data_IF_543139408377
#
_entry.id   IF_543139408377
#
_cell.length_a   1.000
_cell.length_b   1.000
_cell.length_c   1.000
_cell.angle_alpha   90.00
_cell.angle_beta   90.00
_cell.angle_gamma   90.00
#
_symmetry.space_group_name_H-M   'P 1'
#
loop_
_entity.id
_entity.type
_entity.pdbx_description
1 polymer ?
#
# COMPACT_ATOMS: atom_id res chain seq x y z
N UNK A 1 -4.50 2.21 3.34
CA UNK A 1 -5.33 1.97 4.30
C UNK A 1 -6.33 1.90 4.03
N UNK A 2 -6.91 0.99 4.34
CA UNK A 2 -8.58 1.10 4.33
C UNK A 2 -9.33 0.72 5.84
N UNK A 3 -10.52 1.66 5.46
CA UNK A 3 -11.48 2.00 6.84
C UNK A 3 -12.55 1.72 6.68
N UNK A 4 -12.89 0.59 7.24
CA UNK A 4 -14.21 -0.02 7.34
C UNK A 4 -15.02 -0.45 8.97
N UNK A 5 -16.07 0.71 8.40
CA UNK A 5 -16.99 0.55 9.72
C UNK A 5 -18.27 -0.41 9.01
N UNK A 6 -18.50 -1.48 10.41
CA UNK A 6 -19.60 -2.36 9.74
C UNK A 6 -20.39 -1.86 11.29
N UNK A 7 -21.69 -2.02 10.80
CA UNK A 7 -23.56 -2.28 11.53
C UNK A 7 -23.67 -3.75 11.52
N UNK A 8 -24.54 -4.13 12.58
CA UNK A 8 -26.00 -4.98 12.41
C UNK A 8 -26.45 -4.51 11.18
N UNK A 9 -25.96 -4.83 9.99
CA UNK A 9 -25.92 -4.11 8.60
C UNK A 9 -27.92 -2.97 8.11
N UNK A 10 -27.78 -2.74 7.26
CA UNK A 10 -28.52 -1.85 6.49
C UNK A 10 -27.30 -1.76 4.93
N UNK A 11 -27.74 -2.16 3.87
CA UNK A 11 -27.16 -1.68 3.09
C UNK A 11 -27.30 -1.01 1.81
N UNK A 12 -25.89 -0.18 1.49
CA UNK A 12 -26.09 0.18 -0.38
C UNK A 12 -24.61 0.52 -1.01
N UNK A 13 -24.60 0.20 -2.17
CA UNK A 13 -23.16 0.01 -3.01
C UNK A 13 -22.48 0.50 -3.66
N UNK A 14 -21.27 0.31 -4.31
CA UNK A 14 -20.24 0.53 -4.93
C UNK A 14 -19.28 1.72 -5.55
N UNK A 15 -17.67 1.51 -5.53
CA UNK A 15 -17.09 2.34 -6.68
C UNK A 15 -15.85 1.39 -6.71
N UNK A 16 -15.32 1.43 -7.78
CA UNK A 16 -14.20 0.50 -8.34
C UNK A 16 -13.23 1.87 -8.87
N UNK A 17 -11.91 1.87 -8.76
CA UNK A 17 -10.80 3.01 -9.56
C UNK A 17 -9.26 2.06 -10.02
N UNK A 18 -9.20 2.29 -10.98
CA UNK A 18 -7.74 2.08 -11.75
C UNK A 18 -6.52 3.37 -11.15
N UNK A 19 -5.56 2.13 -11.17
CA UNK A 19 -3.41 2.86 -10.73
C UNK A 19 -3.18 3.03 -12.52
N UNK A 20 -2.91 5.13 -12.38
CA UNK A 20 -1.84 5.27 -13.76
C UNK A 20 -0.47 5.39 -13.01
N UNK A 21 0.72 5.21 -13.73
CA UNK A 21 1.82 6.00 -13.31
C UNK A 21 2.58 7.17 -12.21
N UNK A 22 3.46 7.14 -11.92
CA UNK A 22 3.67 8.24 -10.94
C UNK A 22 4.76 9.38 -11.88
N UNK A 23 3.54 10.79 -11.68
CA UNK A 23 4.10 12.01 -11.82
C UNK A 23 5.20 12.42 -10.87
N UNK A 24 6.27 13.46 -10.86
CA UNK A 24 6.43 14.73 -10.48
C UNK A 24 7.53 14.88 -10.93
N UNK A 25 8.29 16.40 -10.71
CA UNK A 25 9.34 17.31 -10.48
C UNK A 25 9.37 17.86 -9.14
N UNK A 26 10.90 17.54 -8.75
CA UNK A 26 11.07 18.24 -7.53
C UNK A 26 10.96 19.39 -7.66
N UNK A 27 9.93 20.71 -6.85
CA UNK A 27 10.18 22.00 -7.02
C UNK A 27 11.14 22.03 -5.71
N UNK A 28 12.54 23.04 -5.98
CA UNK A 28 13.29 23.13 -5.30
C UNK A 28 12.99 24.29 -3.92
N UNK A 29 13.81 23.68 -2.76
CA UNK A 29 14.52 24.93 -2.20
C UNK A 29 15.18 25.48 -2.54
N UNK A 30 15.23 27.30 -2.60
CA UNK A 30 16.45 27.80 -2.84
C UNK A 30 17.87 27.19 -2.51
N UNK A 31 18.67 27.53 -3.35
CA UNK A 31 20.25 26.81 -3.02
C UNK A 31 20.97 25.47 -2.96
N UNK A 32 20.10 24.99 -4.08
CA UNK A 32 20.97 23.38 -4.74
C UNK A 32 21.35 23.57 -6.47
N UNK A 33 22.16 24.30 -6.70
CA UNK A 33 22.48 24.47 -7.94
C UNK A 33 22.59 22.92 -8.90
N UNK A 34 21.89 23.02 -10.15
CA UNK A 34 22.32 22.28 -11.29
C UNK A 34 22.63 21.28 -11.70
N UNK A 35 21.74 20.27 -11.60
CA UNK A 35 22.46 18.96 -12.48
C UNK A 35 20.75 18.10 -12.52
N UNK A 36 19.46 18.78 -12.68
CA UNK A 36 18.51 18.25 -13.15
C UNK A 36 19.07 16.77 -14.13
N UNK A 37 19.10 15.22 -14.19
CA UNK A 37 19.27 14.40 -15.24
C UNK A 37 18.18 14.22 -16.11
N UNK A 38 16.87 14.37 -16.05
CA UNK A 38 15.75 14.63 -17.04
C UNK A 38 16.08 15.85 -17.85
N UNK A 39 17.20 15.89 -19.25
CA UNK A 39 16.39 16.94 -19.70
C UNK A 39 14.82 17.61 -19.96
N UNK A 40 13.97 16.88 -19.79
CA UNK A 40 12.55 16.76 -19.97
C UNK A 40 11.75 15.91 -18.88
N UNK A 41 11.61 16.37 -17.69
CA UNK A 41 10.42 15.72 -16.78
C UNK A 41 9.30 14.77 -17.22
N UNK A 42 8.68 13.89 -16.41
CA UNK A 42 7.14 14.17 -17.19
C UNK A 42 6.32 15.30 -17.11
N UNK A 43 5.36 15.13 -18.58
CA UNK A 43 4.77 16.11 -18.72
C UNK A 43 3.66 16.75 -17.34
N UNK A 44 4.15 17.35 -16.91
CA UNK A 44 3.16 17.82 -15.42
C UNK A 44 1.11 17.91 -15.77
N UNK A 45 1.40 18.30 -16.81
CA UNK A 45 -0.08 18.40 -17.52
C UNK A 45 -0.68 17.36 -17.74
N UNK A 46 -0.22 16.13 -17.74
CA UNK A 46 -1.10 14.44 -17.10
C UNK A 46 -1.44 14.40 -15.91
N UNK A 47 -1.25 15.08 -14.80
CA UNK A 47 -1.23 15.03 -13.40
C UNK A 47 -2.03 15.67 -12.81
N UNK A 48 -3.43 15.13 -12.69
CA UNK A 48 -4.17 15.74 -12.16
C UNK A 48 -5.26 15.21 -11.22
N UNK A 49 -5.34 16.28 -10.08
CA UNK A 49 -6.64 15.33 -9.29
C UNK A 49 -7.69 15.88 -9.16
N UNK A 50 -8.67 14.55 -9.02
CA UNK A 50 -10.12 14.86 -9.05
C UNK A 50 -10.68 14.93 -7.91
N UNK A 51 -11.84 16.23 -7.64
CA UNK A 51 -12.83 15.82 -6.34
C UNK A 51 -13.93 15.12 -7.10
N UNK A 52 -14.30 14.33 -6.69
CA UNK A 52 -15.81 13.27 -7.08
C UNK A 52 -15.51 13.55 -9.03
N UNK A 53 -16.20 13.54 -10.16
CA UNK A 53 -16.24 13.97 -11.18
C UNK A 53 -15.53 15.06 -11.89
N UNK A 54 -15.15 15.95 -11.20
CA UNK A 54 -14.53 17.11 -11.23
C UNK A 54 -12.69 17.01 -11.23
N UNK A 55 -12.26 17.65 -12.26
CA UNK A 55 -10.52 18.04 -12.10
C UNK A 55 -10.27 19.30 -11.68
N UNK A 56 -9.80 19.13 -10.48
CA UNK A 56 -9.69 20.21 -9.41
C UNK A 56 -8.27 20.89 -9.24
N UNK A 57 -7.43 19.96 -9.74
CA UNK A 57 -6.06 20.54 -9.64
C UNK A 57 -5.17 20.26 -10.95
N UNK A 58 -4.61 20.46 -11.87
CA UNK A 58 -3.64 20.22 -12.92
C UNK A 58 -2.65 21.43 -13.51
N UNK A 59 -1.66 21.10 -12.95
CA UNK A 59 -0.98 19.92 -12.67
C UNK A 59 -1.24 19.93 -11.34
N UNK A 60 -1.01 18.72 -10.54
CA UNK A 60 -1.38 17.91 -9.15
C UNK A 60 0.08 19.09 -8.21
N UNK A 61 -0.61 19.56 -7.12
CA UNK A 61 0.60 19.91 -6.43
C UNK A 61 0.51 19.48 -5.48
N UNK A 62 1.87 18.76 -4.85
CA UNK A 62 2.29 17.58 -4.05
C UNK A 62 2.19 18.22 -2.74
N UNK A 63 2.73 19.44 -2.68
CA UNK A 63 3.02 20.06 -1.50
C UNK A 63 2.38 19.71 -0.27
N UNK A 64 1.07 20.38 -0.59
CA UNK A 64 -0.59 20.27 0.16
C UNK A 64 -1.10 18.33 0.03
N UNK A 65 -0.94 17.32 -0.88
CA UNK A 65 -1.37 16.55 -1.17
C UNK A 65 -2.05 15.92 0.22
N UNK A 66 -0.77 15.11 0.84
CA UNK A 66 -1.73 14.52 2.06
C UNK A 66 -2.47 14.90 3.15
N UNK A 67 -2.00 16.71 3.18
CA UNK A 67 -3.22 17.37 3.82
C UNK A 67 -4.62 17.55 3.29
N UNK A 68 -4.65 17.66 1.70
CA UNK A 68 -5.82 17.51 1.51
C UNK A 68 -6.78 16.13 1.05
N UNK A 69 -6.00 15.00 1.09
CA UNK A 69 -6.31 13.93 1.09
C UNK A 69 -6.83 14.06 2.82
N UNK A 70 -6.47 14.29 4.20
CA UNK A 70 -7.02 14.76 5.65
C UNK A 70 -7.75 15.06 5.45
N UNK A 71 -8.18 16.28 5.04
CA UNK A 71 -9.27 17.05 4.48
C UNK A 71 -10.48 16.23 4.31
N UNK A 72 -10.19 15.90 3.10
CA UNK A 72 -11.37 14.94 2.56
C UNK A 72 -12.35 13.46 3.24
N UNK A 73 -10.80 12.89 3.70
CA UNK A 73 -11.24 12.09 4.91
C UNK A 73 -12.34 12.43 6.21
N UNK A 74 -11.46 13.83 6.61
CA UNK A 74 -12.76 14.84 7.33
C UNK A 74 -13.85 15.06 6.97
N UNK A 75 -14.16 15.76 5.48
CA UNK A 75 -15.14 16.02 4.92
C UNK A 75 -16.41 14.75 4.98
N UNK A 76 -15.97 13.70 4.02
CA UNK A 76 -16.49 12.45 4.22
C UNK A 76 -16.67 11.47 5.40
N UNK A 77 -16.17 11.95 6.42
CA UNK A 77 -16.60 11.16 8.10
C UNK A 77 -17.54 12.35 8.80
N UNK A 78 -17.87 13.75 8.57
CA UNK A 78 -18.34 14.70 9.11
C UNK A 78 -19.83 14.75 8.15
N UNK A 79 -19.96 14.61 6.77
CA UNK A 79 -20.97 14.43 5.87
C UNK A 79 -22.23 12.84 6.75
N UNK A 80 -20.90 11.79 6.45
CA UNK A 80 -21.78 10.53 7.40
C UNK A 80 -22.32 10.49 8.48
N UNK A 81 -21.63 11.61 9.68
CA UNK A 81 -22.54 11.27 10.90
C UNK A 81 -23.31 12.73 10.42
N UNK A 82 -23.61 13.60 9.93
CA UNK A 82 -24.63 14.72 9.76
C UNK A 82 -25.74 13.74 9.06
N UNK A 83 -25.09 12.94 8.17
CA UNK A 83 -27.31 12.21 7.35
C UNK A 83 -27.25 11.27 7.99
N UNK A 84 -26.30 9.92 8.66
CA UNK A 84 -26.83 8.59 9.14
C UNK A 84 -26.85 8.81 10.94
N UNK A 85 -26.08 9.30 11.30
CA UNK A 85 -26.00 9.50 12.79
C UNK A 85 -25.07 8.35 13.33
N UNK A 86 -24.26 7.55 12.78
CA UNK A 86 -23.56 6.24 13.08
C UNK A 86 -23.86 5.39 12.30
N UNK A 87 -25.43 5.37 11.51
CA UNK A 87 -26.13 3.80 11.18
C UNK A 87 -25.70 3.00 10.16
N UNK A 88 -24.95 3.63 9.20
CA UNK A 88 -24.56 3.02 7.43
C UNK A 88 -23.12 2.65 8.16
N UNK A 89 -23.15 1.58 7.43
CA UNK A 89 -21.59 1.18 7.75
C UNK A 89 -21.30 1.98 6.08
N UNK A 90 -19.73 2.23 6.21
CA UNK A 90 -19.16 2.16 4.75
C UNK A 90 -18.04 1.72 4.89
N UNK A 91 -17.37 1.93 3.92
CA UNK A 91 -15.88 1.69 2.77
C UNK A 91 -15.18 2.68 2.78
N UNK A 92 -14.34 3.02 3.26
CA UNK A 92 -13.08 4.23 2.92
C UNK A 92 -11.49 3.56 2.22
N UNK A 93 -11.19 3.92 1.12
CA UNK A 93 -9.84 3.69 1.10
C UNK A 93 -9.20 5.02 0.90
N UNK A 94 -8.29 4.78 1.79
CA UNK A 94 -7.31 6.08 1.98
C UNK A 94 -5.91 5.72 0.86
N UNK A 95 -5.56 5.58 -0.44
CA UNK A 95 -4.45 5.11 -1.12
C UNK A 95 -3.46 6.36 -1.05
N UNK A 96 -2.85 6.34 0.04
CA UNK A 96 -1.00 7.24 0.31
C UNK A 96 -0.47 7.62 -1.05
N UNK A 97 -0.24 8.41 -1.60
CA UNK A 97 0.63 9.15 -2.92
C UNK A 97 2.28 8.51 -2.28
N UNK A 98 2.71 8.30 -0.74
CA UNK A 98 3.54 8.15 -0.07
C UNK A 98 3.92 6.47 -0.16
N UNK A 99 4.93 6.36 -0.46
CA UNK A 99 6.31 6.92 -0.47
C UNK A 99 6.98 6.56 -1.64
N UNK A 100 6.10 6.45 -3.00
CA UNK A 100 6.43 6.31 -3.99
C UNK A 100 7.62 7.20 -4.50
N UNK A 101 8.52 6.77 -6.01
CA UNK A 101 9.41 7.51 -5.92
C UNK A 101 9.79 8.97 -6.29
N UNK A 102 8.72 9.61 -6.54
CA UNK A 102 8.73 11.35 -5.95
C UNK A 102 8.51 11.15 -5.07
N UNK A 103 9.31 11.80 -3.88
CA UNK A 103 9.40 11.82 -2.44
C UNK A 103 8.95 13.75 -2.58
N UNK A 104 7.84 14.08 -1.42
CA UNK A 104 7.40 15.20 -1.10
C UNK A 104 6.99 15.14 0.09
N UNK A 105 6.92 16.16 0.73
CA UNK A 105 6.78 16.64 2.12
C UNK A 105 6.07 17.50 2.16
N UNK A 106 4.99 18.53 3.39
CA UNK A 106 4.46 19.45 3.80
C UNK A 106 5.35 19.91 4.32
N UNK A 107 5.77 21.65 3.81
CA UNK A 107 6.91 22.53 4.56
C UNK A 107 7.04 22.04 6.36
N UNK A 108 5.60 21.66 6.86
CA UNK A 108 5.68 20.99 8.20
C UNK A 108 6.64 19.86 8.66
N UNK A 109 7.07 19.35 7.95
CA UNK A 109 7.78 18.28 7.84
C UNK A 109 9.13 18.23 7.02
N UNK A 110 9.66 18.71 6.41
CA UNK A 110 10.63 18.87 5.99
C UNK A 110 11.72 18.86 6.56
N UNK A 111 13.20 18.18 6.65
CA UNK A 111 14.04 18.09 7.73
C UNK A 111 13.82 17.67 9.19
N UNK A 112 12.58 16.67 9.17
CA UNK A 112 12.12 16.01 10.36
C UNK A 112 12.93 14.99 10.35
N UNK A 113 13.11 14.23 9.11
CA UNK A 113 13.72 13.00 9.59
C UNK A 113 15.34 12.47 9.03
N UNK A 114 15.75 11.71 10.09
CA UNK A 114 17.29 11.82 10.06
C UNK A 114 17.19 10.52 8.66
N UNK A 115 16.47 10.59 7.65
CA UNK A 115 16.43 9.51 6.29
C UNK A 115 16.31 10.52 5.31
N UNK A 116 16.31 11.81 5.43
CA UNK A 116 15.96 13.07 4.65
C UNK A 116 14.42 13.10 4.12
N UNK A 117 14.10 13.32 2.73
CA UNK A 117 13.11 14.14 2.26
C UNK A 117 12.35 12.26 2.12
N UNK A 118 12.70 11.27 2.11
CA UNK A 118 12.03 10.08 1.88
C UNK A 118 11.62 9.82 3.45
N UNK A 119 12.17 9.87 4.45
CA UNK A 119 11.41 9.84 6.01
C UNK A 119 10.67 11.09 6.42
N UNK A 120 10.82 12.55 5.59
CA UNK A 120 9.91 13.29 5.99
C UNK A 120 8.59 13.12 5.51
N UNK A 121 8.44 12.44 4.31
CA UNK A 121 6.86 11.96 3.37
C UNK A 121 6.76 10.81 4.43
N UNK A 122 7.51 9.79 4.91
CA UNK A 122 6.56 8.97 6.23
C UNK A 122 6.57 9.78 7.39
N UNK A 123 6.99 10.46 7.50
CA UNK A 123 6.36 11.11 8.91
C UNK A 123 5.18 11.83 8.78
N UNK A 124 4.40 12.24 7.32
CA UNK A 124 3.68 13.08 7.01
C UNK A 124 2.67 12.54 6.76
N UNK A 125 2.89 10.82 6.15
CA UNK A 125 2.30 9.66 6.18
C UNK A 125 1.34 9.51 7.29
N UNK A 126 2.44 9.41 8.28
CA UNK A 126 1.96 8.65 10.13
C UNK A 126 1.31 9.96 10.26
N UNK A 127 1.83 10.90 10.33
CA UNK A 127 0.62 12.11 10.78
C UNK A 127 -0.89 12.12 10.09
N UNK A 128 -1.05 11.59 9.05
CA UNK A 128 -2.27 11.83 8.06
C UNK A 128 -3.39 10.28 8.67
N UNK A 129 -2.22 9.10 8.83
CA UNK A 129 -2.78 7.88 9.33
C UNK A 129 -3.11 8.60 10.99
N UNK A 130 -2.82 8.86 12.37
CA UNK A 130 -3.04 9.40 13.23
C UNK A 130 -4.46 10.03 13.53
N UNK A 131 -4.06 11.24 12.58
CA UNK A 131 -5.47 12.03 12.16
C UNK A 131 -6.68 11.19 11.80
N UNK A 132 -6.66 10.24 11.48
CA UNK A 132 -7.44 9.15 10.78
C UNK A 132 -8.27 8.49 12.02
N UNK A 133 -7.32 7.90 12.62
CA UNK A 133 -7.56 7.29 13.76
C UNK A 133 -8.10 7.81 14.99
N UNK A 134 -7.54 9.23 14.94
CA UNK A 134 -8.25 10.02 15.94
C UNK A 134 -9.45 10.78 15.85
N UNK A 135 -10.09 10.62 14.53
CA UNK A 135 -10.90 11.30 14.36
C UNK A 135 -12.28 9.95 14.33
N UNK A 136 -11.89 8.75 14.42
CA UNK A 136 -12.72 7.22 14.55
C UNK A 136 -13.11 7.79 15.83
N UNK A 137 -12.12 7.85 17.07
CA UNK A 137 -12.13 7.83 18.49
C UNK A 137 -13.18 9.02 18.82
N UNK A 138 -12.90 9.95 18.08
CA UNK A 138 -13.33 11.47 18.83
C UNK A 138 -15.19 11.46 18.22
N UNK A 139 -15.33 10.91 17.02
CA UNK A 139 -16.72 10.73 16.76
C UNK A 139 -17.16 9.27 17.29
N UNK A 140 -16.61 8.29 18.39
CA UNK A 140 -17.55 7.72 19.03
C UNK A 140 -17.59 6.39 18.25
N UNK A 141 -17.00 5.88 17.19
CA UNK A 141 -17.70 4.95 16.25
C UNK A 141 -15.93 3.33 16.02
N UNK A 142 -15.17 4.38 16.74
CA UNK A 142 -13.46 3.46 16.59
C UNK A 142 -14.10 1.57 16.58
N UNK A 143 -14.73 1.59 18.03
CA UNK A 143 -14.61 0.21 18.66
C UNK A 143 -15.98 -0.94 17.00
N UNK A 144 -16.07 0.24 16.25
CA UNK A 144 -17.24 -0.71 15.32
C UNK A 144 -16.35 -0.39 13.53
N UNK A 145 -15.03 0.28 13.82
CA UNK A 145 -14.39 0.45 12.18
C UNK A 145 -12.53 -0.51 12.48
N UNK A 146 -13.14 -0.99 11.52
CA UNK A 146 -11.70 -1.68 11.29
C UNK A 146 -10.61 -0.92 10.46
N UNK A 147 -9.77 -0.61 10.80
CA UNK A 147 -8.88 -0.32 9.98
C UNK A 147 -7.81 -1.40 9.72
N UNK A 148 -6.95 -1.35 8.43
CA UNK A 148 -5.94 -2.00 8.02
C UNK A 148 -4.81 -1.30 7.34
N UNK A 149 -3.93 -1.27 7.25
CA UNK A 149 -2.75 -0.60 6.95
C UNK A 149 -1.77 -1.59 6.27
N UNK A 150 -1.77 -1.15 5.06
CA UNK A 150 -0.51 -2.05 4.23
C UNK A 150 0.13 -1.54 3.38
N UNK A 151 0.98 -1.85 2.28
CA UNK A 151 1.92 -1.64 0.89
C UNK A 151 1.00 -2.23 0.02
N UNK A 152 1.15 -2.16 -1.42
CA UNK A 152 0.92 -2.71 -1.98
C UNK A 152 1.92 -3.59 -2.67
N UNK A 153 3.29 -3.07 -2.89
CA UNK A 153 4.50 -4.19 -2.86
C UNK A 153 5.37 -3.47 -2.20
N UNK A 154 6.49 -4.35 -1.87
CA UNK A 154 7.76 -3.77 -1.51
C UNK A 154 8.72 -2.94 -2.27
N UNK A 155 9.70 -2.16 -1.02
CA UNK A 155 10.27 -1.03 -1.63
C UNK A 155 10.90 -0.64 -3.10
N UNK A 156 11.04 0.25 -3.22
CA UNK A 156 12.05 0.79 -4.69
C UNK A 156 13.37 0.89 -3.78
N UNK A 157 13.86 -0.12 -3.80
CA UNK A 157 15.69 -0.27 -2.88
C UNK A 157 16.42 0.15 -3.53
N UNK A 158 16.12 0.28 -4.88
CA UNK A 158 17.69 1.31 -5.88
C UNK A 158 17.12 2.88 -6.19
N UNK A 159 16.70 3.16 -5.80
CA UNK A 159 16.44 4.84 -5.30
C UNK A 159 17.20 5.18 -4.10
N UNK A 160 18.11 4.51 -3.61
CA UNK A 160 18.99 5.01 -2.85
C UNK A 160 18.23 5.32 -1.52
N UNK A 161 18.78 7.04 -1.16
CA UNK A 161 18.40 7.73 -0.20
C UNK A 161 16.90 8.04 -0.18
N UNK A 162 15.96 7.73 -1.45
CA UNK A 162 14.43 8.13 -1.68
C UNK A 162 14.12 6.54 -1.51
N UNK A 163 14.71 5.94 -1.32
CA UNK A 163 13.86 4.15 -1.81
C UNK A 163 13.81 3.65 -0.09
N UNK A 164 12.41 2.86 -0.40
CA UNK A 164 12.19 1.71 0.96
C UNK A 164 13.26 1.16 1.71
N UNK A 165 13.46 0.41 2.81
CA UNK A 165 14.23 -0.27 2.86
C UNK A 165 13.27 -1.98 2.89
N UNK A 166 13.86 -3.25 2.82
CA UNK A 166 13.56 -4.52 2.83
C UNK A 166 13.55 -5.11 4.37
N UNK A 167 14.34 -4.63 5.09
CA UNK A 167 14.72 -5.00 6.50
C UNK A 167 15.60 -6.20 6.17
N UNK A 168 16.48 -6.37 4.97
CA UNK A 168 17.42 -6.92 4.63
C UNK A 168 16.59 -8.23 3.54
N UNK A 169 15.40 -8.64 3.64
CA UNK A 169 14.87 -9.35 2.96
C UNK A 169 15.10 -9.10 1.41
N UNK A 170 15.43 -10.32 0.79
CA UNK A 170 15.90 -10.14 -0.77
C UNK A 170 15.35 -9.30 -1.77
N UNK A 171 15.83 -8.81 -2.67
CA UNK A 171 15.17 -8.40 -4.22
C UNK A 171 14.70 -6.67 -3.11
N UNK A 172 13.70 -6.62 -4.10
CA UNK A 172 12.60 -5.49 -3.78
C UNK A 172 11.56 -5.28 -5.23
N UNK A 173 10.83 -4.19 -5.10
CA UNK A 173 9.53 -4.40 -6.01
C UNK A 173 10.16 -4.53 -6.90
N UNK A 174 9.10 -5.76 -7.70
CA UNK A 174 9.18 -6.07 -9.11
C UNK A 174 9.84 -6.89 -9.04
N UNK A 175 10.80 -7.56 -7.85
CA UNK A 175 11.27 -8.78 -7.26
C UNK A 175 9.93 -9.73 -7.27
N UNK A 176 10.40 -11.19 -7.40
CA UNK A 176 9.36 -12.07 -6.79
C UNK A 176 9.96 -13.18 -5.87
N UNK A 177 11.54 -11.86 -5.13
CA UNK A 177 12.00 -12.67 -3.61
C UNK A 177 11.16 -12.28 -2.72
N UNK A 178 11.53 -12.23 -1.27
CA UNK A 178 10.76 -11.79 -0.08
C UNK A 178 10.34 -10.26 0.25
N UNK A 179 11.81 -9.94 -0.59
CA UNK A 179 11.91 -7.99 -0.18
C UNK A 179 10.56 -7.39 -1.55
N UNK A 180 10.28 -8.35 -2.14
CA UNK A 180 9.10 -7.48 -3.37
C UNK A 180 7.56 -7.69 -2.95
N UNK A 181 6.92 -8.64 -2.41
CA UNK A 181 5.91 -8.99 -1.79
C UNK A 181 5.76 -9.20 -0.38
N UNK A 182 6.43 -9.47 0.40
CA UNK A 182 6.01 -9.69 1.94
C UNK A 182 6.37 -7.91 2.36
N UNK A 183 5.38 -7.65 2.91
CA UNK A 183 4.88 -6.38 2.86
C UNK A 183 4.31 -5.90 4.48
N UNK A 184 4.47 -5.04 4.88
CA UNK A 184 3.57 -4.32 6.21
C UNK A 184 2.20 -4.86 6.20
N UNK A 185 1.60 -5.24 7.22
CA UNK A 185 0.23 -5.05 7.37
C UNK A 185 0.05 -5.13 9.04
N UNK A 186 -0.87 -4.55 9.38
CA UNK A 186 -1.72 -4.13 10.47
C UNK A 186 -3.37 -3.76 10.58
N UNK A 187 -3.56 -4.61 11.09
CA UNK A 187 -4.68 -4.53 11.62
C UNK A 187 -5.50 -3.71 12.66
N UNK A 188 -6.09 -2.69 13.09
CA UNK A 188 -6.73 -2.15 14.12
C UNK A 188 -8.35 -1.84 14.21
N UNK A 189 -8.75 -2.54 15.79
CA UNK A 189 -9.91 -1.92 15.94
C UNK A 189 -10.28 -2.53 17.49
N UNK A 190 -10.36 -1.30 18.40
CA UNK A 190 -10.46 -1.89 19.43
C UNK A 190 -11.96 -2.40 19.68
N UNK A 191 -11.56 -2.85 21.32
CA UNK A 191 -12.69 -3.73 21.75
C UNK A 191 -12.19 -5.34 20.71
N UNK A 192 -11.78 -5.62 19.61
CA UNK A 192 -12.19 -6.49 18.82
C UNK A 192 -11.03 -7.23 18.18
N UNK A 193 -10.21 -6.64 17.65
CA UNK A 193 -8.94 -7.31 17.49
C UNK A 193 -7.60 -7.12 18.78
N UNK A 194 -7.45 -8.09 18.94
CA UNK A 194 -6.79 -8.13 19.82
C UNK A 194 -5.15 -7.68 19.85
N UNK A 195 -5.39 -6.53 20.86
CA UNK A 195 -3.89 -5.25 20.99
C UNK A 195 -2.34 -5.97 21.04
N UNK A 196 -1.41 -5.26 20.42
CA UNK A 196 0.22 -5.90 20.34
C UNK A 196 0.21 -7.45 19.72
N UNK A 197 -0.83 -8.20 19.05
CA UNK A 197 -0.71 -9.51 18.80
C UNK A 197 -0.03 -9.33 17.49
N UNK A 198 0.96 -10.23 17.24
CA UNK A 198 1.72 -10.88 16.09
C UNK A 198 0.85 -12.11 15.82
N UNK A 199 0.80 -12.36 14.25
CA UNK A 199 0.40 -13.68 13.78
C UNK A 199 1.76 -13.53 12.70
N UNK A 200 1.67 -14.48 12.58
CA UNK A 200 2.65 -15.67 11.56
C UNK A 200 1.86 -15.97 10.20
N UNK A 201 0.79 -15.99 10.48
CA UNK A 201 0.07 -16.97 9.65
C UNK A 201 0.44 -16.10 8.04
N UNK A 202 0.45 -16.96 7.11
CA UNK A 202 0.22 -16.48 5.50
C UNK A 202 -0.57 -16.13 4.92
N UNK A 203 -1.02 -15.06 5.03
CA UNK A 203 -1.81 -14.08 4.31
C UNK A 203 -1.50 -13.30 2.97
N UNK A 204 -2.57 -13.06 1.79
CA UNK A 204 -1.98 -12.39 1.04
C UNK A 204 -3.40 -11.28 1.28
N UNK A 205 -2.88 -9.96 0.03
CA UNK A 205 -4.04 -8.99 0.06
C UNK A 205 -5.25 -9.02 -0.75
N UNK A 206 -5.16 -10.33 -1.12
CA UNK A 206 -6.12 -11.00 -2.08
C UNK A 206 -7.68 -11.44 -1.01
N UNK A 207 -7.03 -11.72 -0.14
CA UNK A 207 -7.78 -12.42 1.42
C UNK A 207 -8.70 -11.43 1.66
N UNK A 208 -8.54 -10.38 1.51
CA UNK A 208 -9.12 -9.27 1.74
C UNK A 208 -10.51 -8.66 0.99
N UNK A 209 -10.34 -8.98 -0.20
CA UNK A 209 -11.72 -9.08 -1.05
C UNK A 209 -12.67 -10.09 -0.18
N UNK A 210 -11.77 -11.14 -0.62
CA UNK A 210 -13.10 -12.57 0.45
C UNK A 210 -13.05 -12.15 1.62
N UNK A 211 -13.29 -11.54 2.49
CA UNK A 211 -12.93 -11.49 3.87
C UNK A 211 -13.92 -10.26 4.01
N UNK A 212 -13.69 -9.08 3.42
CA UNK A 212 -14.91 -8.09 3.37
C UNK A 212 -16.16 -8.83 2.69
N UNK A 213 -15.97 -9.47 1.56
CA UNK A 213 -17.10 -10.05 1.06
C UNK A 213 -18.42 -10.74 2.26
N UNK A 214 -17.39 -11.75 2.81
CA UNK A 214 -18.22 -12.57 3.69
C UNK A 214 -18.54 -11.70 5.14
N UNK A 215 -17.68 -10.96 5.20
CA UNK A 215 -18.33 -9.63 6.23
C UNK A 215 -19.56 -8.86 5.61
N UNK A 216 -20.10 -8.79 4.86
CA UNK A 216 -21.45 -8.42 3.92
C UNK A 216 -22.87 -9.81 4.48
N UNK A 217 -23.86 -9.34 5.29
CA UNK A 217 -24.93 -9.84 5.81
C UNK A 217 -25.56 -9.56 4.15
N UNK A 218 -24.66 -9.17 3.13
CA UNK A 218 -25.83 -8.96 1.62
C UNK A 218 -26.18 -10.03 1.07
N UNK A 219 -27.72 -10.01 0.68
CA UNK A 219 -27.90 -10.77 -0.56
C UNK A 219 -27.20 -10.80 -1.51
N UNK A 220 -25.98 -12.38 -2.11
CA UNK A 220 -25.32 -12.48 -2.65
C UNK A 220 -26.19 -12.52 -4.21
N UNK A 221 -25.96 -11.33 -4.46
CA UNK A 221 -26.34 -11.41 -6.42
C UNK A 221 -25.78 -12.88 -7.05
N UNK A 222 -26.92 -13.38 -7.90
CA UNK A 222 -26.38 -14.49 -8.56
C UNK A 222 -25.39 -13.95 -9.61
N UNK A 223 -23.69 -13.68 -9.51
CA UNK A 223 -23.14 -13.77 -10.23
C UNK A 223 -22.72 -15.35 -10.65
N UNK A 224 -21.95 -15.57 -12.02
CA UNK A 224 -20.89 -17.00 -12.48
C UNK A 224 -20.29 -16.89 -11.13
N UNK A 225 -19.88 -18.42 -10.74
CA UNK A 225 -18.88 -18.71 -9.73
C UNK A 225 -17.38 -18.58 -10.13
N UNK A 226 -16.98 -17.17 -9.57
CA UNK A 226 -15.58 -16.78 -9.95
C UNK A 226 -14.61 -17.50 -8.97
N UNK A 227 -14.05 -18.13 -9.28
CA UNK A 227 -12.77 -18.67 -8.32
C UNK A 227 -12.16 -17.17 -7.91
N UNK A 228 -11.73 -17.33 -7.02
CA UNK A 228 -11.31 -16.63 -5.96
C UNK A 228 -9.92 -17.34 -5.51
N UNK A 229 -9.03 -16.41 -5.55
CA UNK A 229 -7.59 -17.15 -4.61
C UNK A 229 -7.73 -16.91 -3.44
N UNK A 230 -7.85 -15.45 -2.79
CA UNK A 230 -8.03 -15.30 -1.33
C UNK A 230 -9.43 -15.96 -0.83
N UNK A 231 -8.74 -16.63 0.89
CA UNK A 231 -9.61 -16.98 1.95
C UNK A 231 -10.19 -16.08 2.71
N UNK A 232 -11.44 -16.48 3.32
CA UNK A 232 -11.52 -15.31 4.43
C UNK A 232 -10.28 -15.67 5.76
N UNK A 233 -10.45 -14.69 6.06
CA UNK A 233 -9.03 -14.26 7.35
C UNK A 233 -9.60 -13.62 8.70
N UNK A 234 -11.32 -13.17 8.65
CA UNK A 234 -11.34 -12.87 9.56
C UNK A 234 -11.40 -12.93 10.94
N UNK A 235 -11.50 -14.01 11.26
CA UNK A 235 -10.94 -14.92 12.67
C UNK A 235 -9.48 -14.68 12.66
N UNK A 236 -8.84 -14.64 12.09
CA UNK A 236 -7.17 -14.07 12.11
C UNK A 236 -6.91 -12.90 12.46
N UNK A 237 -7.38 -12.05 11.74
CA UNK A 237 -7.18 -10.88 11.86
C UNK A 237 -7.63 -10.39 13.44
N UNK A 238 -9.02 -10.90 13.77
CA UNK A 238 -9.77 -10.68 15.50
C UNK A 238 -8.65 -11.40 16.32
N UNK A 239 -7.60 -12.33 16.00
CA UNK A 239 -7.36 -13.10 16.64
C UNK A 239 -8.18 -14.17 17.58
N UNK A 240 -8.69 -14.67 16.71
CA UNK A 240 -9.92 -15.50 17.07
C UNK A 240 -10.04 -16.81 17.10
N UNK A 241 -8.80 -16.81 15.71
CA UNK A 241 -8.60 -18.35 14.87
C UNK A 241 -7.94 -19.51 16.38
N UNK A 242 -9.00 -20.31 15.87
CA UNK A 242 -8.67 -21.87 16.92
C UNK A 242 -8.01 -22.83 15.80
N UNK A 243 -7.55 -22.63 14.78
CA UNK A 243 -6.72 -23.47 13.93
C UNK A 243 -5.24 -22.85 14.52
N UNK A 244 -4.11 -24.31 14.04
CA UNK A 244 -2.95 -24.35 14.63
C UNK A 244 -2.07 -23.23 13.74
N UNK A 245 -0.60 -22.89 14.56
CA UNK A 245 0.20 -21.89 14.37
C UNK A 245 0.59 -22.32 12.68
N UNK A 246 0.79 -21.49 11.73
CA UNK A 246 1.02 -21.50 10.37
C UNK A 246 0.31 -22.33 9.24
N UNK A 247 -0.99 -22.88 9.67
CA UNK A 247 -1.96 -23.16 9.23
C UNK A 247 -2.63 -22.61 7.98
N UNK A 248 -3.00 -21.04 8.02
CA UNK A 248 -3.55 -20.53 6.18
C UNK A 248 -1.78 -21.18 5.55
N UNK A 249 -0.60 -20.91 5.86
CA UNK A 249 0.20 -21.25 4.86
C UNK A 249 0.47 -22.76 4.43
N UNK A 250 -0.01 -23.29 5.36
CA UNK A 250 -0.06 -24.88 4.91
C UNK A 250 -1.41 -25.60 4.23
N UNK A 251 -2.39 -25.01 4.28
CA UNK A 251 -3.54 -24.93 3.90
C UNK A 251 -3.80 -24.60 2.04
N UNK A 252 -3.13 -23.58 2.05
CA UNK A 252 -3.08 -23.35 0.45
C UNK A 252 -1.47 -22.59 -0.14
N UNK A 253 -0.82 -22.92 -1.46
CA UNK A 253 0.01 -21.98 -1.60
C UNK A 253 -0.11 -20.95 -1.62
N UNK A 254 0.80 -19.63 -1.90
CA UNK A 254 0.66 -18.51 -2.79
C UNK A 254 1.57 -18.24 -3.84
N UNK A 255 1.26 -17.59 -4.90
CA UNK A 255 1.66 -17.63 -6.20
C UNK A 255 2.57 -16.51 -6.09
N UNK A 256 3.86 -16.43 -6.89
CA UNK A 256 4.56 -15.22 -7.00
C UNK A 256 4.50 -14.89 -8.83
N UNK A 257 3.93 -13.67 -9.06
CA UNK A 257 3.99 -13.86 -10.58
C UNK A 257 4.68 -12.35 -11.04
N UNK A 258 5.48 -12.69 -12.03
CA UNK A 258 5.74 -11.62 -12.75
C UNK A 258 5.34 -11.13 -14.04
N UNK A 259 4.55 -10.36 -14.25
CA UNK A 259 3.84 -9.99 -15.73
C UNK A 259 2.53 -11.71 -15.49
N UNK A 260 3.10 -12.53 -16.80
CA UNK A 260 2.38 -13.68 -16.74
C UNK A 260 3.26 -14.92 -16.97
N UNK A 261 4.64 -14.37 -16.22
CA UNK A 261 5.50 -15.54 -15.49
C UNK A 261 5.00 -15.85 -14.51
N UNK A 262 4.92 -17.27 -13.76
CA UNK A 262 5.11 -18.07 -12.84
C UNK A 262 6.89 -18.01 -12.28
N UNK A 263 6.99 -16.99 -11.08
CA UNK A 263 8.18 -17.22 -10.63
C UNK A 263 8.50 -18.18 -9.40
N UNK A 264 7.82 -18.55 -9.04
CA UNK A 264 7.36 -18.99 -7.10
C UNK A 264 6.44 -19.53 -6.87
N UNK A 265 6.41 -20.54 -6.00
CA UNK A 265 5.52 -20.74 -5.10
C UNK A 265 5.52 -20.54 -3.47
N UNK A 266 4.81 -20.31 -2.72
CA UNK A 266 4.91 -20.92 -1.54
C UNK A 266 4.22 -21.54 -0.41
N UNK A 267 4.64 -22.78 -0.20
CA UNK A 267 3.90 -23.79 0.70
C UNK A 267 4.23 -23.72 2.37
N UNK A 268 3.52 -23.28 3.00
CA UNK A 268 3.57 -23.53 4.49
C UNK A 268 4.87 -22.23 4.75
N UNK A 269 6.16 -22.80 5.30
CA UNK A 269 7.18 -22.15 5.43
C UNK A 269 8.18 -22.43 3.90
N UNK A 270 7.84 -23.26 3.41
CA UNK A 270 8.72 -23.49 2.19
C UNK A 270 8.63 -22.72 1.08
N UNK A 271 9.68 -21.83 0.22
CA UNK A 271 9.20 -21.10 -1.04
C UNK A 271 9.84 -22.13 -2.26
N UNK A 272 9.73 -22.45 -3.46
CA UNK A 272 9.87 -22.78 -4.68
C UNK A 272 10.26 -22.00 -5.46
N UNK A 273 11.08 -21.61 -6.14
CA UNK A 273 11.92 -20.63 -7.21
C UNK A 273 12.21 -21.36 -8.34
N UNK A 274 10.65 -21.66 -9.38
CA UNK A 274 11.12 -22.03 -11.09
C UNK A 274 11.70 -21.00 -11.49
N UNK A 275 11.58 -19.79 -11.68
CA UNK A 275 12.37 -18.47 -12.23
C UNK A 275 12.67 -17.15 -11.47
N UNK A 276 13.76 -16.78 -11.65
CA UNK A 276 14.42 -15.74 -10.91
C UNK A 276 14.69 -14.55 -11.56
N UNK A 277 14.95 -13.24 -10.69
CA UNK A 277 15.07 -12.28 -11.80
C UNK A 277 16.57 -11.90 -11.24
N UNK A 278 17.41 -11.07 -11.76
CA UNK A 278 18.50 -10.33 -11.19
C UNK A 278 17.62 -9.85 -10.22
N UNK A 279 18.95 -9.48 -8.98
CA UNK A 279 18.49 -8.32 -8.08
C UNK A 279 19.67 -6.96 -8.56
N UNK A 280 19.26 -5.83 -7.90
CA UNK A 280 19.52 -4.51 -7.80
C UNK A 280 20.77 -4.45 -7.03
N UNK A 281 21.55 -4.44 -7.42
CA UNK A 281 23.01 -4.40 -6.58
C UNK A 281 23.48 -3.75 -5.45
N UNK A 282 22.34 -2.47 -5.90
CA UNK A 282 22.81 -1.37 -5.09
C UNK A 282 21.43 -1.27 -3.66
N UNK A 283 21.84 -1.58 -2.30
CA UNK A 283 21.14 -1.09 -1.52
C UNK A 283 21.46 -0.01 -0.84
N UNK A 284 20.82 0.79 0.08
CA UNK A 284 21.57 1.68 0.88
C UNK A 284 21.99 1.30 2.10
N UNK A 285 22.93 0.49 1.94
CA UNK A 285 24.10 0.00 2.44
C UNK A 285 25.33 -0.25 2.12
N UNK A 286 25.41 -0.40 0.86
CA UNK A 286 26.52 -0.32 -0.08
C UNK A 286 27.60 -0.02 0.12
N UNK A 287 28.79 -0.16 0.55
CA UNK A 287 30.44 0.88 0.45
C UNK A 287 30.74 1.97 -0.35
N UNK A 288 29.81 1.24 -1.60
CA UNK A 288 29.69 2.67 -2.82
C UNK A 288 28.81 2.92 -3.16
N UNK A 289 27.85 3.45 -2.35
CA UNK A 289 26.62 4.14 -2.25
C UNK A 289 27.06 5.18 -3.09
N UNK A 290 28.03 6.05 -2.57
CA UNK A 290 28.26 7.71 -3.31
C UNK A 290 28.86 7.25 -4.81
N UNK A 291 29.37 6.05 -5.19
CA UNK A 291 29.32 5.66 -6.47
C UNK A 291 28.28 5.63 -7.46
N UNK A 292 27.83 4.83 -6.59
CA UNK A 292 26.13 4.03 -7.71
C UNK A 292 25.07 5.67 -7.28
N UNK A 293 24.86 6.45 -6.29
CA UNK A 293 23.77 6.96 -5.76
C UNK A 293 24.90 8.63 -5.55
N UNK A 294 25.19 9.32 -6.69
CA UNK A 294 25.80 10.92 -6.25
C UNK A 294 24.65 11.54 -6.38
N UNK A 295 24.64 12.24 -5.04
CA UNK A 295 23.61 13.39 -4.53
C UNK A 295 22.24 12.17 -4.18
N UNK A 296 22.62 10.75 -3.57
CA UNK A 296 21.26 10.60 -3.50
C UNK A 296 20.58 9.66 -4.06
N UNK A 297 20.37 9.52 -5.56
CA UNK A 297 19.67 9.28 -6.71
C UNK A 297 20.65 8.65 -7.60
N UNK A 298 20.29 7.41 -7.96
CA UNK A 298 20.96 6.43 -8.89
C UNK A 298 21.52 6.47 -9.92
N UNK A 299 22.93 6.54 -10.24
CA UNK A 299 23.64 6.61 -11.29
C UNK A 299 23.13 5.95 -13.16
N UNK A 300 22.70 5.28 -12.95
CA UNK A 300 21.88 4.38 -14.15
C UNK A 300 20.45 4.01 -13.35
N UNK A 301 19.77 4.62 -14.71
CA UNK A 301 17.93 4.22 -14.52
C UNK A 301 17.97 2.40 -14.65
N UNK A 302 18.03 1.90 -14.00
CA UNK A 302 17.54 0.48 -13.45
C UNK A 302 16.34 0.68 -13.12
N UNK A 303 15.39 1.31 -14.29
CA UNK A 303 14.00 0.94 -14.05
C UNK A 303 13.78 -0.30 -15.46
N UNK A 304 14.83 -1.67 -14.46
CA UNK A 304 14.50 -2.48 -15.03
C UNK A 304 13.71 -3.46 -14.45
N UNK A 305 12.44 -3.38 -14.12
CA UNK A 305 11.02 -4.72 -13.48
C UNK A 305 9.82 -4.65 -13.82
N UNK A 306 9.35 -3.36 -14.86
CA UNK A 306 8.14 -3.87 -15.10
C UNK A 306 7.32 -4.36 -16.20
N UNK A 307 8.73 -4.84 -16.63
CA UNK A 307 8.28 -5.76 -17.94
C UNK A 307 8.38 -7.15 -17.90
N UNK A 308 9.52 -7.54 -16.87
CA UNK A 308 10.11 -9.20 -16.35
C UNK A 308 9.93 -9.75 -17.63
N UNK A 309 11.02 -9.04 -18.82
CA UNK A 309 11.30 -10.04 -20.35
C UNK A 309 12.12 -10.75 -20.06
N UNK A 310 11.90 -12.32 -20.51
CA UNK A 310 11.99 -13.51 -20.41
C UNK A 310 13.45 -13.56 -20.02
N UNK A 311 14.10 -12.81 -21.46
CA UNK A 311 15.83 -12.37 -21.88
C UNK A 311 16.74 -12.66 -19.95
N UNK A 312 15.69 -11.73 -19.45
CA UNK A 312 16.25 -11.35 -18.03
C UNK A 312 16.18 -12.45 -16.82
N UNK A 313 15.18 -13.70 -17.48
CA UNK A 313 15.12 -14.90 -15.97
C UNK A 313 16.17 -15.78 -16.60
N UNK A 314 16.58 -16.05 -15.12
CA UNK A 314 17.30 -17.62 -14.83
C UNK A 314 16.34 -18.56 -14.57
N UNK A 315 16.28 -19.67 -15.48
CA UNK A 315 14.96 -20.67 -15.14
C UNK A 315 16.00 -21.55 -14.45
N UNK A 316 15.29 -22.33 -13.14
CA UNK A 316 15.69 -23.26 -12.34
C UNK A 316 15.39 -24.85 -12.23
N UNK A 317 16.29 -25.76 -13.23
CA UNK A 317 15.77 -26.97 -13.18
C UNK A 317 16.79 -27.86 -12.59
N UNK A 318 16.84 -28.17 -11.14
CA UNK A 318 15.76 -28.23 -10.78
C UNK A 318 15.13 -27.44 -10.17
N UNK A 319 14.20 -26.92 -9.53
CA UNK A 319 13.66 -25.59 -8.96
C UNK A 319 14.36 -25.30 -7.45
N UNK A 320 14.33 -24.23 -7.37
CA UNK A 320 15.14 -23.86 -6.32
C UNK A 320 14.64 -24.24 -4.88
N UNK A 321 14.49 -24.68 -3.38
CA UNK A 321 13.61 -24.51 -2.19
C UNK A 321 14.33 -23.74 -1.25
N UNK A 322 13.82 -23.31 -0.85
CA UNK A 322 14.54 -22.38 0.59
C UNK A 322 13.22 -22.45 1.66
N UNK A 323 13.83 -22.40 2.87
CA UNK A 323 13.10 -22.53 4.48
C UNK A 323 12.86 -21.52 4.84
N UNK A 324 11.63 -20.77 4.35
CA UNK A 324 11.50 -19.04 5.25
C UNK A 324 11.54 -18.84 6.22
N UNK A 325 11.48 -20.03 7.23
CA UNK A 325 11.57 -19.85 8.91
C UNK A 325 12.61 -19.86 9.43
N UNK A 326 13.95 -20.75 8.44
CA UNK A 326 15.36 -20.34 8.68
C UNK A 326 15.85 -19.52 8.23
N UNK A 327 15.89 -19.43 6.77
CA UNK A 327 16.27 -18.34 5.93
C UNK A 327 15.29 -17.72 5.38
N UNK A 328 14.48 -15.99 5.84
CA UNK A 328 13.47 -15.20 5.54
C UNK A 328 14.24 -14.66 4.33
N UNK A 329 15.82 -14.57 3.99
CA UNK A 329 16.43 -13.86 3.40
C UNK A 329 16.80 -14.91 2.04
N UNK A 330 16.64 -15.71 1.35
CA UNK A 330 16.32 -16.63 0.37
C UNK A 330 17.85 -16.61 -0.02
N UNK A 331 19.07 -16.57 0.89
CA UNK A 331 20.91 -16.83 0.79
C UNK A 331 20.55 -18.29 0.75
N UNK A 332 20.47 -18.87 1.04
CA UNK A 332 21.14 -20.66 0.94
C UNK A 332 19.86 -21.43 0.57
N UNK A 333 19.55 -21.84 -0.85
CA UNK A 333 18.91 -23.02 -1.13
C UNK A 333 19.08 -24.37 -0.55
N UNK A 334 17.76 -24.76 -0.10
CA UNK A 334 18.26 -26.29 0.69
C UNK A 334 19.08 -27.47 -0.53
N UNK A 335 19.91 -28.02 -0.04
CA UNK A 335 20.33 -29.25 -0.15
C UNK A 335 19.70 -29.98 -1.22
N UNK A 336 20.22 -31.12 -1.43
CA UNK A 336 19.70 -32.51 -2.44
C UNK A 336 19.54 -33.19 -1.21
N UNK A 337 17.99 -33.46 -1.35
CA UNK A 337 17.18 -34.49 -0.11
C UNK A 337 16.34 -34.90 -0.56
N UNK A 338 15.71 -35.93 -0.14
CA UNK A 338 14.35 -36.81 -0.26
C UNK A 338 13.28 -35.86 0.26
N UNK A 339 13.75 -35.28 1.01
CA UNK A 339 12.82 -34.06 1.57
C UNK A 339 12.62 -32.78 0.47
N UNK A 340 13.19 -32.09 -0.29
CA UNK A 340 14.04 -31.34 -1.12
C UNK A 340 12.82 -32.21 -2.65
N UNK A 341 12.90 -33.56 -2.78
CA UNK A 341 12.43 -34.00 -3.87
C UNK A 341 10.84 -33.94 -3.65
N UNK A 342 10.43 -34.14 -2.29
CA UNK A 342 9.34 -34.16 -2.29
C UNK A 342 8.61 -32.59 -2.30
N UNK A 343 9.03 -31.84 -1.74
CA UNK A 343 8.28 -30.62 -1.78
C UNK A 343 8.23 -29.77 -3.02
N UNK A 344 9.03 -30.75 -4.09
CA UNK A 344 9.34 -29.99 -5.71
C UNK A 344 8.32 -30.63 -6.30
N UNK A 345 8.18 -32.16 -6.04
CA UNK A 345 7.33 -33.18 -6.34
C UNK A 345 5.68 -32.62 -5.62
N UNK A 346 5.24 -31.98 -4.60
CA UNK A 346 4.25 -31.18 -4.54
C UNK A 346 3.89 -30.06 -4.96
N UNK A 347 4.80 -29.02 -5.03
CA UNK A 347 4.87 -27.74 -6.13
C UNK A 347 4.26 -28.17 -7.18
N UNK A 348 5.52 -29.45 -8.43
CA UNK A 348 4.51 -29.56 -9.70
C UNK A 348 3.00 -29.64 -9.72
N UNK A 349 2.59 -30.70 -8.59
CA UNK A 349 1.51 -31.34 -8.78
C UNK A 349 0.32 -29.59 -8.77
N UNK A 350 0.91 -28.71 -7.56
CA UNK A 350 0.22 -27.23 -7.49
C UNK A 350 -0.07 -26.95 -8.44
N UNK A 351 1.44 -26.61 -9.08
CA UNK A 351 1.23 -25.46 -10.07
C UNK A 351 0.38 -26.61 -11.17
N UNK A 352 0.44 -27.44 -12.07
CA UNK A 352 -0.29 -28.09 -12.35
C UNK A 352 -1.49 -27.61 -12.54
N UNK A 353 -2.28 -28.36 -11.35
CA UNK A 353 -3.47 -27.69 -10.78
C UNK A 353 -4.05 -26.32 -11.17
N UNK A 354 -3.08 -25.71 -10.33
CA UNK A 354 -3.19 -23.94 -10.47
C UNK A 354 -3.70 -23.73 -12.14
N UNK A 355 -2.74 -24.04 -13.30
CA UNK A 355 -2.73 -24.24 -14.31
C UNK A 355 -4.02 -24.41 -14.91
N UNK A 356 -4.50 -25.40 -14.50
CA UNK A 356 -5.82 -25.79 -14.98
C UNK A 356 -7.20 -24.84 -14.89
N UNK A 357 -7.06 -24.27 -13.49
CA UNK A 357 -7.86 -22.96 -13.10
C UNK A 357 -7.82 -21.71 -13.76
N UNK A 358 -6.67 -21.42 -14.09
CA UNK A 358 -6.21 -20.11 -15.04
C UNK A 358 -7.32 -20.15 -16.33
N UNK A 359 -8.24 -19.05 -16.51
CA UNK A 359 -9.11 -18.35 -17.49
C UNK A 359 -8.10 -17.31 -18.15
N UNK A 360 -8.24 -17.23 -19.04
CA UNK A 360 -7.27 -15.82 -20.12
C UNK A 360 -8.11 -15.18 -20.06
N UNK A 361 -7.21 -13.87 -19.83
CA UNK A 361 -8.36 -12.64 -20.04
C UNK A 361 -7.27 -11.62 -20.77
N UNK A 362 -7.92 -10.83 -21.93
CA UNK A 362 -7.26 -9.73 -22.97
C UNK A 362 -6.43 -8.84 -21.63
N UNK A 363 -5.21 -8.72 -22.36
CA UNK A 363 -3.87 -8.10 -21.83
C UNK A 363 -5.15 -6.42 -22.00
N UNK A 364 -5.08 -5.66 -20.70
CA UNK A 364 -5.60 -4.46 -20.52
C UNK A 364 -4.11 -3.82 -20.58
N UNK A 365 -3.01 -4.05 -20.86
CA UNK A 365 -1.52 -3.10 -20.58
C UNK A 365 -1.48 -3.13 -21.84
N UNK A 366 -1.05 -2.02 -22.60
CA UNK A 366 0.24 -1.82 -23.74
C UNK A 366 -0.47 -1.07 -25.08
N UNK A 367 -2.19 -0.51 -24.92
CA UNK A 367 -2.48 0.34 -26.03
C UNK A 367 -2.92 1.44 -25.39
N UNK A 368 -1.96 2.64 -25.21
CA UNK A 368 -2.79 3.71 -24.61
C UNK A 368 -3.42 5.00 -25.54
N UNK A 369 -4.39 5.23 -25.73
CA UNK A 369 -4.59 6.43 -26.50
C UNK A 369 -4.36 7.79 -25.84
N UNK A 370 -3.68 8.78 -26.56
CA UNK A 370 -3.19 10.18 -25.63
C UNK A 370 -4.78 10.59 -25.55
N UNK A 371 -5.74 10.66 -26.90
CA UNK A 371 -6.58 11.55 -26.65
C UNK A 371 -7.74 11.04 -25.63
N UNK A 372 -7.64 10.50 -24.55
CA UNK A 372 -8.02 9.46 -23.72
C UNK A 372 -7.68 10.42 -21.91
N UNK A 373 -6.61 11.38 -22.53
CA UNK A 373 -6.31 12.02 -21.44
C UNK A 373 -6.88 13.67 -20.98
N UNK A 374 -7.77 13.31 -19.86
CA UNK A 374 -8.46 14.51 -19.23
C UNK A 374 -7.67 15.74 -18.82
N UNK A 375 -8.63 16.50 -19.31
CA UNK A 375 -8.11 18.25 -19.19
C UNK A 375 -8.69 19.21 -18.78
N UNK A 376 -8.27 20.00 -17.77
CA UNK A 376 -9.27 20.90 -16.60
C UNK A 376 -8.72 22.33 -17.43
N UNK A 377 -9.82 22.86 -17.71
CA UNK A 377 -9.76 23.87 -18.52
C UNK A 377 -9.71 24.12 -19.82
N UNK A 378 -9.59 23.51 -20.65
CA UNK A 378 -9.10 23.18 -22.27
C UNK A 378 -9.34 24.76 -22.86
N UNK A 379 -8.47 24.97 -23.66
CA UNK A 379 -7.77 23.57 -24.31
C UNK A 379 -6.03 23.81 -23.51
N UNK A 380 -6.12 24.79 -22.18
CA UNK A 380 -4.69 24.82 -21.68
C UNK A 380 -4.37 23.42 -20.48
N UNK A 381 -5.62 22.79 -20.34
CA UNK A 381 -5.25 21.79 -19.47
C UNK A 381 -4.52 21.92 -18.13
N UNK A 382 -5.25 23.40 -17.70
CA UNK A 382 -4.52 23.75 -15.76
C UNK A 382 -5.90 24.40 -15.38
N UNK A 383 -5.84 24.06 -14.15
CA UNK A 383 -6.65 24.71 -13.10
C UNK A 383 -6.37 24.68 -11.64
N UNK A 384 -6.63 25.67 -10.85
CA UNK A 384 -5.94 25.19 -9.44
C UNK A 384 -7.29 25.41 -8.72
N UNK A 385 -8.51 24.44 -8.28
CA UNK A 385 -9.62 24.97 -7.59
C UNK A 385 -9.29 24.94 -6.01
N UNK A 386 -8.71 23.92 -6.22
CA UNK A 386 -8.64 23.85 -4.53
C UNK A 386 -7.87 24.75 -3.65
N UNK A 387 -6.68 25.28 -4.59
CA UNK A 387 -5.91 26.66 -3.62
C UNK A 387 -7.13 27.70 -3.78
N UNK A 388 -7.97 28.12 -4.43
CA UNK A 388 -8.87 29.08 -4.65
C UNK A 388 -10.28 28.91 -3.70
N UNK A 389 -10.50 27.23 -3.36
CA UNK A 389 -12.02 27.17 -2.35
C UNK A 389 -11.15 27.52 -1.40
N UNK A 390 -9.87 26.65 -1.17
CA UNK A 390 -9.15 27.05 0.28
C UNK A 390 -8.99 28.35 0.97
N UNK A 391 -8.82 29.59 -0.34
CA UNK A 391 -8.39 31.34 0.11
C UNK A 391 -10.06 31.79 0.15
N UNK A 392 -11.18 30.82 -0.16
CA UNK A 392 -12.82 31.37 0.05
C UNK A 392 -13.20 30.82 1.54
N UNK A 393 -12.84 29.81 1.89
CA UNK A 393 -13.48 28.95 2.98
C UNK A 393 -12.13 29.23 4.07
N UNK A 394 -11.35 29.79 4.24
CA UNK A 394 -10.10 29.74 4.95
C UNK A 394 -10.30 28.80 6.85
N UNK A 395 -11.60 29.14 7.25
CA UNK A 395 -11.54 28.19 8.53
C UNK A 395 -11.71 26.45 8.15
N UNK A 396 -11.71 25.97 7.23
CA UNK A 396 -11.24 24.38 7.03
C UNK A 396 -9.99 24.19 6.73
N UNK A 397 -8.87 25.03 6.56
CA UNK A 397 -7.16 24.53 6.58
C UNK A 397 -7.23 24.41 7.83
N UNK A 398 -7.93 24.42 8.84
CA UNK A 398 -7.00 24.90 10.19
C UNK A 398 -7.89 24.27 11.22
N UNK A 399 -9.25 23.75 11.23
CA UNK A 399 -9.90 23.05 12.16
C UNK A 399 -9.00 22.13 12.86
N UNK A 400 -8.80 22.04 13.97
CA UNK A 400 -8.22 20.72 14.85
C UNK A 400 -9.30 20.06 15.08
N UNK A 401 -8.99 18.67 14.88
CA UNK A 401 -10.00 17.70 15.05
C UNK A 401 -11.04 18.11 16.00
N UNK A 402 -10.97 18.70 17.31
CA UNK A 402 -11.98 19.43 18.22
C UNK A 402 -12.91 19.96 17.40
N UNK A 403 -12.53 21.58 16.98
CA UNK A 403 -13.68 22.05 16.41
C UNK A 403 -14.28 21.76 15.18
N UNK A 404 -13.36 20.33 14.22
CA UNK A 404 -15.15 20.37 13.46
C UNK A 404 -15.81 19.03 14.52
N UNK A 405 -15.82 18.97 15.43
CA UNK A 405 -16.61 18.16 16.12
C UNK A 405 -17.55 18.87 16.80
N UNK A 406 -17.59 20.19 17.40
CA UNK A 406 -17.97 20.99 17.76
C UNK A 406 -19.24 21.70 17.21
N UNK A 407 -19.05 22.09 15.69
CA UNK A 407 -20.17 22.27 14.88
C UNK A 407 -20.70 21.44 14.63
N UNK A 408 -21.10 20.02 14.85
CA UNK A 408 -21.82 18.97 14.75
C UNK A 408 -22.90 19.08 15.57
N UNK A 409 -22.89 19.96 17.25
CA UNK A 409 -23.70 19.99 17.45
C UNK A 409 -23.82 18.32 18.30
N UNK A 410 -22.33 17.43 18.59
CA UNK A 410 -21.61 16.19 19.22
C UNK A 410 -21.46 16.66 20.65
N UNK A 411 -22.51 15.88 21.50
CA UNK A 411 -22.31 16.20 23.13
C UNK A 411 -20.85 15.94 23.42
N UNK A 412 -20.24 16.76 24.32
CA UNK A 412 -18.88 16.35 24.66
C UNK A 412 -18.94 15.07 25.98
N UNK A 413 -18.32 14.03 25.15
CA UNK A 413 -18.25 12.82 26.05
C UNK A 413 -17.03 12.70 26.28
N UNK A 414 -16.86 13.23 27.70
CA UNK A 414 -15.32 12.59 28.60
C UNK A 414 -15.40 11.21 28.20
N UNK A 415 -14.35 10.86 27.26
CA UNK A 415 -13.95 9.92 27.26
C UNK A 415 -12.25 10.43 27.87
N UNK A 416 -12.23 10.18 29.47
CA UNK A 416 -10.94 9.48 30.07
C UNK A 416 -10.16 8.67 29.17
N UNK A 417 -9.58 8.72 28.09
CA UNK A 417 -8.79 7.71 27.52
C UNK A 417 -7.63 8.80 28.64
N UNK A 418 -7.28 8.06 29.58
CA UNK A 418 -5.64 8.82 30.97
C UNK A 418 -5.02 8.91 29.61
N UNK A 419 -4.34 10.48 29.28
CA UNK A 419 -3.86 10.76 28.58
C UNK A 419 -2.16 10.08 28.85
N UNK A 420 -1.43 8.95 28.55
CA UNK A 420 -0.11 8.81 28.67
C UNK A 420 0.29 8.77 27.31
N UNK A 421 -0.17 9.58 26.45
CA UNK A 421 0.69 9.83 25.10
C UNK A 421 0.63 11.52 24.67
N UNK A 422 1.65 11.86 26.12
CA UNK A 422 2.34 13.00 25.49
C UNK A 422 3.44 12.54 25.23
N UNK A 423 4.09 12.29 23.96
CA UNK A 423 5.34 12.22 22.92
C UNK A 423 5.11 11.79 21.81
N UNK A 424 5.08 12.67 20.58
CA UNK A 424 5.03 11.78 19.42
C UNK A 424 5.78 10.51 19.07
N UNK A 425 4.82 9.53 19.25
CA UNK A 425 5.81 8.27 18.91
C UNK A 425 5.66 8.05 17.22
N UNK A 426 6.38 8.75 16.70
CA UNK A 426 6.68 7.84 15.20
C UNK A 426 6.36 6.41 15.70
N UNK A 427 5.30 5.90 14.75
CA UNK A 427 4.95 4.21 14.60
C UNK A 427 6.91 3.71 14.46
N UNK A 428 7.52 3.36 15.27
CA UNK A 428 8.58 2.65 14.86
C UNK A 428 8.08 1.09 14.75
N UNK A 429 8.51 0.85 13.04
CA UNK A 429 8.19 -0.72 12.55
C UNK A 429 10.09 -0.80 12.69
N UNK A 430 10.29 -1.62 14.61
CA UNK A 430 11.66 -1.85 14.74
C UNK A 430 11.52 -3.39 14.49
N UNK A 431 12.07 -3.85 13.70
CA UNK A 431 11.91 -5.81 13.87
C UNK A 431 13.26 -5.69 15.04
N UNK A 432 13.05 -6.81 16.21
CA UNK A 432 13.61 -7.26 16.84
C UNK A 432 14.48 -8.37 15.73
#
# INVERSE_FOLDING_TARGET
MLVLKSEKLISAPHLIGRAHRPCARSLSAPDMEKREYYKNGPDPLRCFLYDGDDIVQQPIRFQWMTENLVHDWRRFLQERLQKDQKKTPFFFYFSFPQVHSTQFANPSFLGTSVRGLYGDSINEMSWAIGEVLDSLVKAGIAENTLVIFMSDHGPHAELCLNGGSTGGLKGGKSNSYEGGFRIPFIAWQPGTVKAGRVSHEVISSMDLYRTFRDLQNCPQQPKPQLHLDGTNILEELYGNSKEPPGYLGKRRPIFYYCNSNLMAIRIGDYKIHYKTTPIFLNDTVDPNLSYFCPNGKPRADWYVSCNCPDEHLTTHDPPLVFDLVKDPYERYALEESDFVKEMRAQGAKIVKEHRKTLVPVPIQMGHFNKNVVPCCDPPACRCDKVTRRAQKEPTLRHLPVYKFFEGIGLPRQSWHVKPKLTGARTIYISQK
#
